data_IF_309977114864
#
_entry.id   IF_309977114864
#
_cell.length_a   1.000
_cell.length_b   1.000
_cell.length_c   1.000
_cell.angle_alpha   90.00
_cell.angle_beta   90.00
_cell.angle_gamma   90.00
#
_symmetry.space_group_name_H-M   'P 1'
#
loop_
_entity.id
_entity.type
_entity.pdbx_description
1 polymer ?
#
# COMPACT_ATOMS: atom_id res chain seq x y z
N UNK A 1 3.56 -5.61 27.27
CA UNK A 1 4.16 -6.37 26.47
C UNK A 1 4.50 -4.90 25.47
N UNK A 2 5.08 -3.96 26.62
CA UNK A 2 6.11 -2.63 26.16
C UNK A 2 7.31 -2.20 25.97
N UNK A 3 7.44 -2.37 25.03
CA UNK A 3 8.91 -2.83 24.57
C UNK A 3 9.64 -2.11 24.09
N UNK A 4 9.05 -0.57 23.54
CA UNK A 4 9.88 0.76 23.79
C UNK A 4 8.36 1.83 23.22
N UNK A 5 8.75 2.98 23.96
CA UNK A 5 7.43 3.93 24.09
C UNK A 5 7.56 4.23 22.13
N UNK A 6 8.41 4.03 21.60
CA UNK A 6 8.61 4.81 20.20
C UNK A 6 7.71 3.64 19.43
N UNK A 7 7.99 2.32 19.82
CA UNK A 7 6.64 1.18 19.05
C UNK A 7 5.87 1.38 19.07
N UNK A 8 5.40 1.52 20.56
CA UNK A 8 3.96 1.79 21.00
C UNK A 8 3.11 2.98 19.92
N UNK A 9 4.01 4.00 19.90
CA UNK A 9 3.35 4.87 19.72
C UNK A 9 4.03 5.07 17.50
N UNK A 10 4.76 4.06 17.11
CA UNK A 10 4.24 3.72 15.89
C UNK A 10 3.56 3.01 15.62
N UNK A 11 3.11 1.90 16.56
CA UNK A 11 1.88 0.63 16.29
C UNK A 11 0.97 1.71 16.32
N UNK A 12 0.39 2.11 17.05
CA UNK A 12 -1.07 3.15 17.51
C UNK A 12 -0.92 4.16 15.97
N UNK A 13 -0.07 4.68 15.64
CA UNK A 13 -0.30 5.55 13.88
C UNK A 13 -0.67 4.55 13.02
N UNK A 14 0.12 3.42 12.86
CA UNK A 14 -0.17 2.08 11.71
C UNK A 14 -1.76 1.87 12.15
N UNK A 15 -2.22 1.80 13.08
CA UNK A 15 -3.48 1.51 13.43
C UNK A 15 -4.38 1.96 13.64
N UNK A 16 -4.07 3.37 13.64
CA UNK A 16 -5.11 4.36 13.11
C UNK A 16 -5.34 4.30 11.46
N UNK A 17 -3.81 5.11 10.78
CA UNK A 17 -4.33 4.60 9.21
C UNK A 17 -5.29 3.29 8.51
N UNK A 18 -4.71 1.89 9.09
CA UNK A 18 -5.59 0.74 8.70
C UNK A 18 -7.01 0.90 9.51
N UNK A 19 -7.48 1.21 10.49
CA UNK A 19 -8.36 2.24 10.80
C UNK A 19 -9.14 2.79 9.74
N UNK A 20 -8.44 4.02 9.53
CA UNK A 20 -9.18 4.85 8.10
C UNK A 20 -9.51 4.29 6.84
N UNK A 21 -8.68 3.15 6.54
CA UNK A 21 -8.35 2.91 5.39
C UNK A 21 -9.93 1.31 5.31
N UNK A 22 -10.60 0.74 6.58
CA UNK A 22 -10.91 0.25 6.42
C UNK A 22 -12.98 0.83 6.96
N UNK A 23 -12.71 2.19 7.47
CA UNK A 23 -13.84 2.63 7.90
C UNK A 23 -14.17 3.70 6.65
N UNK A 24 -13.11 4.08 5.83
CA UNK A 24 -13.69 4.76 4.39
C UNK A 24 -13.32 6.23 5.20
N UNK A 25 -12.41 6.81 6.13
CA UNK A 25 -12.70 8.29 6.71
C UNK A 25 -11.29 8.49 5.95
N UNK A 26 -11.73 9.08 4.64
CA UNK A 26 -9.99 9.45 4.19
C UNK A 26 -10.05 11.09 4.73
N UNK A 27 -11.09 12.06 5.21
CA UNK A 27 -10.98 12.89 5.77
C UNK A 27 -9.96 13.22 6.58
N UNK A 28 -10.11 11.82 7.59
CA UNK A 28 -9.48 11.98 8.65
C UNK A 28 -7.64 11.96 8.33
N UNK A 29 -7.53 12.11 6.81
CA UNK A 29 -5.72 11.93 6.57
C UNK A 29 -5.08 13.02 7.29
N UNK A 30 -5.39 14.43 6.99
CA UNK A 30 -4.68 15.20 7.58
C UNK A 30 -4.35 15.14 8.59
N UNK A 31 -5.17 15.04 10.03
CA UNK A 31 -5.31 15.11 11.38
C UNK A 31 -3.84 13.98 11.64
N UNK A 32 -4.39 12.76 10.61
CA UNK A 32 -2.88 11.55 10.77
C UNK A 32 -2.07 12.13 10.48
N UNK A 33 -1.75 12.81 9.04
CA UNK A 33 -0.39 13.54 9.11
C UNK A 33 0.55 14.29 9.58
N UNK A 34 -0.39 15.09 10.37
CA UNK A 34 0.25 15.83 11.58
C UNK A 34 0.52 15.24 12.60
N UNK A 35 0.27 14.35 13.09
CA UNK A 35 0.48 13.38 14.23
C UNK A 35 1.50 12.67 14.09
N UNK A 36 2.18 12.24 12.68
CA UNK A 36 3.41 11.67 12.14
C UNK A 36 4.06 12.09 11.93
N UNK A 37 4.15 13.42 11.34
CA UNK A 37 4.91 14.62 12.13
C UNK A 37 5.26 14.89 13.08
N UNK A 38 4.39 14.86 14.21
CA UNK A 38 4.58 15.28 15.65
C UNK A 38 5.25 14.35 16.26
N UNK A 39 5.33 13.11 15.90
CA UNK A 39 6.12 11.81 16.36
C UNK A 39 7.62 11.81 16.37
N UNK A 40 7.98 12.65 14.91
CA UNK A 40 9.26 12.80 15.03
C UNK A 40 10.28 11.14 14.83
N UNK A 41 9.28 10.35 14.44
CA UNK A 41 9.54 8.98 14.16
C UNK A 41 10.09 8.68 12.64
N UNK A 42 11.81 8.81 12.25
CA UNK A 42 12.72 9.23 10.84
C UNK A 42 11.80 7.98 9.93
N UNK A 43 11.86 6.99 10.21
CA UNK A 43 11.23 5.97 9.29
C UNK A 43 9.62 6.21 8.88
N UNK A 44 8.93 6.61 9.53
CA UNK A 44 7.47 7.40 8.51
C UNK A 44 7.75 8.45 8.28
N UNK A 45 9.17 9.83 8.52
CA UNK A 45 8.68 10.82 7.75
C UNK A 45 8.78 11.01 5.84
N UNK A 46 9.71 9.98 5.29
CA UNK A 46 9.30 9.62 4.44
C UNK A 46 8.34 8.63 3.70
N UNK A 47 7.21 8.19 4.37
CA UNK A 47 6.19 7.45 3.99
C UNK A 47 5.14 8.99 3.74
N UNK A 48 4.98 10.07 4.92
CA UNK A 48 4.74 11.02 4.85
C UNK A 48 4.40 11.71 3.47
N UNK A 49 6.17 11.75 2.93
CA UNK A 49 6.85 12.74 1.61
C UNK A 49 5.85 11.99 0.79
N UNK A 50 5.67 10.51 0.83
CA UNK A 50 4.93 9.96 -0.44
C UNK A 50 3.48 10.21 -0.24
N UNK A 51 2.88 9.95 0.97
CA UNK A 51 1.49 9.85 0.75
C UNK A 51 1.11 11.67 0.24
N UNK A 52 1.96 12.69 1.00
CA UNK A 52 1.29 14.06 0.19
C UNK A 52 1.90 14.14 -1.18
N UNK A 53 2.56 13.86 -2.03
CA UNK A 53 2.64 13.68 -3.27
C UNK A 53 1.49 13.28 -4.22
N UNK A 54 0.62 12.11 -3.50
CA UNK A 54 -0.35 11.34 -4.03
C UNK A 54 -1.25 11.74 -3.10
N UNK A 55 -1.65 12.77 -2.68
CA UNK A 55 -2.62 12.68 -1.19
C UNK A 55 -3.81 12.66 -2.24
N UNK A 56 -4.21 13.24 -3.06
CA UNK A 56 -5.43 12.82 -4.02
C UNK A 56 -5.77 11.82 -4.35
N UNK A 57 -5.01 11.06 -4.93
CA UNK A 57 -4.95 9.20 -5.25
C UNK A 57 -5.03 8.69 -3.63
N UNK A 58 -4.55 9.02 -2.52
CA UNK A 58 -4.52 8.65 -1.19
C UNK A 58 -5.85 8.75 -0.44
N UNK A 59 -5.88 10.02 -0.44
CA UNK A 59 -8.12 10.28 -0.48
C UNK A 59 -8.84 9.82 -1.29
N UNK A 60 -8.67 9.89 -2.44
CA UNK A 60 -9.53 8.40 -3.21
C UNK A 60 -9.79 6.68 -2.36
N UNK A 61 -8.46 6.33 -2.07
CA UNK A 61 -8.20 5.32 -1.87
C UNK A 61 -8.91 4.84 -0.51
N UNK A 62 -8.68 5.80 0.71
CA UNK A 62 -9.45 6.06 1.99
C UNK A 62 -11.04 6.24 1.88
N UNK A 63 -11.31 6.52 0.77
CA UNK A 63 -12.96 7.16 0.94
C UNK A 63 -13.85 6.37 -0.32
N UNK A 64 -13.16 5.90 -1.08
CA UNK A 64 -13.80 5.07 -2.11
C UNK A 64 -14.04 4.05 -1.76
N UNK A 65 -14.92 2.90 -2.24
CA UNK A 65 -15.61 1.64 -2.19
C UNK A 65 -14.62 0.81 -3.32
N UNK A 66 -13.88 1.26 -4.24
CA UNK A 66 -13.05 1.08 -5.08
C UNK A 66 -11.58 0.39 -4.68
N UNK A 67 -10.90 -0.14 -5.09
CA UNK A 67 -10.17 -0.84 -4.37
C UNK A 67 -9.13 -1.49 -6.21
N UNK A 68 -7.62 -2.04 -5.66
CA UNK A 68 -7.41 -2.38 -6.75
C UNK A 68 -6.41 -3.84 -6.92
N UNK A 69 -7.47 -4.65 -5.70
CA UNK A 69 -6.97 -6.00 -5.31
C UNK A 69 -7.34 -7.09 -6.20
N UNK A 70 -8.40 -6.99 -7.64
CA UNK A 70 -8.16 -7.63 -8.36
C UNK A 70 -7.19 -7.34 -9.25
N UNK A 71 -7.20 -6.35 -9.65
CA UNK A 71 -5.75 -6.16 -10.84
C UNK A 71 -4.75 -6.25 -10.31
N UNK A 72 -4.13 -5.69 -9.04
CA UNK A 72 -3.26 -6.14 -8.44
C UNK A 72 -2.52 -7.85 -8.02
N UNK A 73 -3.86 -8.52 -8.24
CA UNK A 73 -4.07 -10.00 -8.23
C UNK A 73 -3.26 -10.39 -9.68
N UNK A 74 -4.16 -10.03 -10.33
CA UNK A 74 -3.57 -10.94 -11.98
C UNK A 74 -2.32 -10.13 -12.14
N UNK A 75 -1.44 -8.91 -11.66
CA UNK A 75 -0.38 -8.23 -12.14
C UNK A 75 0.11 -9.36 -11.48
N UNK A 76 0.17 -10.04 -9.95
CA UNK A 76 1.05 -10.86 -9.44
C UNK A 76 1.15 -11.97 -9.83
N UNK A 77 -0.15 -12.79 -10.36
CA UNK A 77 0.07 -13.87 -11.48
C UNK A 77 1.07 -13.60 -12.42
N UNK A 78 1.04 -12.51 -13.34
CA UNK A 78 1.51 -12.42 -14.64
C UNK A 78 3.45 -12.32 -13.94
N UNK A 79 3.64 -11.71 -13.35
CA UNK A 79 4.71 -11.29 -12.37
C UNK A 79 5.36 -13.31 -12.18
N UNK A 80 4.48 -13.91 -11.34
CA UNK A 80 4.79 -15.07 -11.20
C UNK A 80 5.21 -15.95 -12.53
N UNK A 81 4.85 -15.80 -13.46
CA UNK A 81 4.72 -16.64 -14.56
C UNK A 81 5.78 -16.59 -14.91
N UNK A 82 6.23 -14.85 -15.33
CA UNK A 82 6.90 -14.37 -15.90
C UNK A 82 8.52 -14.58 -15.14
N UNK A 83 8.07 -14.31 -14.17
CA UNK A 83 9.62 -15.22 -12.56
C UNK A 83 9.88 -16.67 -12.92
N UNK A 84 8.59 -17.28 -13.29
CA UNK A 84 8.92 -18.82 -13.73
C UNK A 84 10.07 -19.15 -14.58
N UNK A 85 10.02 -18.37 -15.24
CA UNK A 85 10.42 -18.34 -16.97
C UNK A 85 12.00 -17.48 -16.60
N UNK A 86 12.91 -17.01 -15.63
CA UNK A 86 13.53 -16.70 -15.19
C UNK A 86 13.80 -15.10 -16.31
N UNK A 87 12.76 -14.08 -15.73
CA UNK A 87 12.21 -13.20 -17.03
C UNK A 87 12.96 -13.43 -18.40
N UNK A 88 12.92 -14.81 -19.02
CA UNK A 88 13.41 -14.75 -20.76
C UNK A 88 12.21 -14.64 -21.38
N UNK A 89 11.10 -14.35 -20.99
CA UNK A 89 9.88 -14.59 -21.73
C UNK A 89 9.31 -13.19 -22.58
N UNK A 90 9.49 -12.97 -23.64
CA UNK A 90 8.77 -11.74 -24.44
C UNK A 90 7.63 -11.99 -24.72
N UNK A 91 7.08 -10.86 -25.00
CA UNK A 91 5.23 -10.88 -25.19
C UNK A 91 4.82 -12.22 -25.59
N UNK A 92 5.24 -12.45 -26.57
CA UNK A 92 4.85 -13.73 -27.61
C UNK A 92 4.60 -15.17 -26.43
N UNK A 93 6.03 -15.39 -25.80
CA UNK A 93 6.04 -16.63 -25.12
C UNK A 93 4.70 -15.72 -23.60
N UNK A 94 5.38 -15.24 -22.88
CA UNK A 94 4.47 -14.48 -22.26
C UNK A 94 3.24 -14.83 -22.07
N UNK A 95 2.06 -14.51 -23.05
CA UNK A 95 1.05 -14.58 -23.45
C UNK A 95 0.35 -15.96 -23.47
N UNK A 96 1.52 -16.59 -24.44
CA UNK A 96 1.28 -18.07 -24.30
C UNK A 96 0.70 -18.69 -22.98
N UNK A 97 1.48 -18.05 -22.00
CA UNK A 97 1.74 -19.08 -20.95
C UNK A 97 0.85 -18.51 -19.69
N UNK A 98 0.25 -17.46 -20.30
CA UNK A 98 -0.64 -17.01 -19.30
C UNK A 98 -1.72 -17.46 -19.73
N UNK A 99 -2.22 -17.46 -20.95
CA UNK A 99 -3.38 -17.89 -21.84
C UNK A 99 -3.68 -19.36 -21.37
N UNK A 100 -2.91 -20.32 -21.38
CA UNK A 100 -2.81 -21.77 -20.68
C UNK A 100 -2.42 -21.83 -19.79
N UNK A 101 -2.02 -20.86 -18.22
CA UNK A 101 -2.18 -21.08 -17.34
C UNK A 101 -3.52 -21.55 -16.48
N UNK A 102 -3.41 -23.03 -16.46
CA UNK A 102 -4.46 -23.82 -15.65
C UNK A 102 -4.04 -23.18 -13.88
#
# INVERSE_FOLDING_TARGET
>A
RHLHPEIDLAYDLVEQFARMLRTRTGEQLDDWLEKVRASQIREFQGFVAGIERDKAAVVAGLTLPQNNGVVEGNVNKLKLIKRMMYGRARFPLLRQRVLHAV
#
